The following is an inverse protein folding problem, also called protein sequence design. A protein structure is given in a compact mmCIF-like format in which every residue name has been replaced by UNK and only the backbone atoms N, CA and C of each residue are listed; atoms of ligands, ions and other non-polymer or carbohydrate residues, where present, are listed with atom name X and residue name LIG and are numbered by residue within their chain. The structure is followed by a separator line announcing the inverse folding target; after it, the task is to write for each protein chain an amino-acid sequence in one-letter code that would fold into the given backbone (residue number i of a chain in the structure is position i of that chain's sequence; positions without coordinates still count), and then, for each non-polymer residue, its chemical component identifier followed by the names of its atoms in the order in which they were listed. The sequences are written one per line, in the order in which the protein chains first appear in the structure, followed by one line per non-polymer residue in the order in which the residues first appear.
data_IF_943456041993
#
_entry.id   IF_943456041993
#
_cell.length_a   1.000
_cell.length_b   1.000
_cell.length_c   1.000
_cell.angle_alpha   90.00
_cell.angle_beta   90.00
_cell.angle_gamma   90.00
#
_symmetry.space_group_name_H-M   'P 1'
#
loop_
_entity.id
_entity.type
_entity.pdbx_description
1 polymer ?
#
# COMPACT_ATOMS: atom_id res chain seq x y z
N UNK A 1 -9.82 8.14 -36.65
CA UNK A 1 -8.61 7.75 -35.89
C UNK A 1 -8.88 8.43 -34.17
N UNK A 2 -8.91 7.55 -33.15
CA UNK A 2 -8.82 8.32 -32.24
C UNK A 2 -7.20 8.70 -31.50
N UNK A 3 -7.04 9.82 -31.11
CA UNK A 3 -5.33 10.36 -31.19
C UNK A 3 -5.30 10.29 -29.38
N UNK A 4 -5.05 9.01 -28.78
CA UNK A 4 -4.39 9.00 -27.73
C UNK A 4 -3.18 9.65 -27.54
N UNK A 5 -3.04 10.21 -26.38
CA UNK A 5 -1.96 11.05 -26.02
C UNK A 5 -1.30 10.73 -24.85
N UNK A 6 -0.06 11.21 -24.68
CA UNK A 6 0.10 11.36 -22.27
C UNK A 6 0.87 12.33 -22.55
N UNK A 7 -0.14 13.08 -21.36
CA UNK A 7 0.64 14.50 -20.64
C UNK A 7 0.99 13.94 -19.21
N UNK A 8 2.09 14.61 -18.63
CA UNK A 8 2.69 14.67 -17.74
C UNK A 8 1.75 15.15 -16.75
N UNK A 9 2.17 14.60 -15.53
CA UNK A 9 1.11 14.87 -14.40
C UNK A 9 1.72 16.16 -13.43
N UNK A 10 0.67 17.04 -13.24
CA UNK A 10 1.35 18.30 -12.54
C UNK A 10 0.40 17.95 -10.54
N UNK A 11 1.00 18.95 -10.15
CA UNK A 11 0.21 18.86 -8.98
C UNK A 11 -1.22 18.87 -8.56
N UNK A 12 -1.39 20.09 -9.56
CA UNK A 12 -2.95 20.91 -10.20
C UNK A 12 -3.63 19.47 -10.77
N UNK A 13 -3.08 18.38 -10.88
CA UNK A 13 -3.93 17.55 -11.90
C UNK A 13 -4.71 15.89 -10.58
N UNK A 14 -4.31 16.34 -9.38
CA UNK A 14 -4.68 15.92 -8.25
C UNK A 14 -6.24 14.88 -8.59
N UNK A 15 -7.08 15.84 -8.74
CA UNK A 15 -8.22 15.49 -8.46
C UNK A 15 -8.43 14.93 -9.94
N UNK A 16 -8.37 15.48 -10.74
CA UNK A 16 -8.43 14.83 -12.21
C UNK A 16 -8.01 13.31 -12.17
N UNK A 17 -7.18 13.66 -11.48
CA UNK A 17 -6.25 11.88 -11.76
C UNK A 17 -6.91 11.05 -10.61
N UNK A 18 -7.58 11.58 -9.33
CA UNK A 18 -8.38 10.83 -8.85
C UNK A 18 -9.63 10.24 -8.91
N UNK A 19 -10.15 11.55 -9.61
CA UNK A 19 -11.62 11.07 -10.97
C UNK A 19 -11.20 9.73 -11.69
N UNK A 20 -10.49 9.67 -12.06
CA UNK A 20 -9.86 8.48 -12.98
C UNK A 20 -9.64 7.28 -12.45
N UNK A 21 -8.89 6.88 -11.22
CA UNK A 21 -8.74 6.30 -10.48
C UNK A 21 -10.57 5.33 -10.28
N UNK A 22 -11.34 6.22 -9.98
CA UNK A 22 -12.74 5.92 -9.38
C UNK A 22 -13.35 5.39 -10.43
N UNK A 23 -13.10 6.40 -11.79
CA UNK A 23 -14.03 5.91 -13.41
C UNK A 23 -12.90 4.16 -13.69
N UNK A 24 -12.45 4.07 -13.29
CA UNK A 24 -11.31 2.55 -13.24
C UNK A 24 -12.07 1.68 -12.62
N UNK A 25 -12.26 1.71 -11.17
CA UNK A 25 -12.91 1.08 -10.01
C UNK A 25 -13.40 2.07 -9.30
N UNK A 26 -14.54 2.19 -9.26
CA UNK A 26 -15.57 2.42 -8.42
C UNK A 26 -15.28 2.52 -7.18
N UNK A 27 -14.91 1.36 -6.73
CA UNK A 27 -14.82 0.58 -5.39
C UNK A 27 -13.69 1.15 -4.69
N UNK A 28 -12.73 2.15 -5.48
CA UNK A 28 -11.60 2.92 -4.89
C UNK A 28 -12.16 4.36 -4.80
N UNK A 29 -11.46 4.96 -4.12
CA UNK A 29 -11.57 6.47 -4.15
C UNK A 29 -9.84 6.94 -4.03
N UNK A 30 -9.18 7.90 -5.06
CA UNK A 30 -8.08 8.22 -3.70
C UNK A 30 -8.22 9.93 -3.45
N UNK A 31 -7.55 9.80 -2.49
CA UNK A 31 -7.74 11.54 -1.71
C UNK A 31 -6.61 12.23 -2.54
N UNK A 32 -7.13 13.28 -3.23
CA UNK A 32 -6.16 14.03 -3.97
C UNK A 32 -4.83 14.93 -3.19
N UNK A 33 -5.11 15.05 -1.88
CA UNK A 33 -4.08 15.15 -0.68
C UNK A 33 -2.87 15.15 -0.76
N UNK A 34 -3.62 13.32 -0.25
CA UNK A 34 -2.60 12.17 -0.52
C UNK A 34 -1.70 12.04 -1.47
N UNK A 35 -2.51 12.35 -2.69
CA UNK A 35 -1.70 12.17 -4.03
C UNK A 35 -0.57 13.06 -3.79
N UNK A 36 -1.18 14.63 -3.82
CA UNK A 36 -0.26 15.87 -3.83
C UNK A 36 1.10 15.67 -2.67
N UNK A 37 0.76 15.26 -1.31
CA UNK A 37 1.98 14.96 -0.39
C UNK A 37 2.76 13.92 -1.19
N UNK A 38 2.61 13.13 -1.72
CA UNK A 38 3.26 11.60 -2.56
C UNK A 38 4.43 12.35 -4.04
N UNK A 39 3.39 12.85 -4.29
CA UNK A 39 3.91 13.67 -5.89
C UNK A 39 4.86 15.05 -5.40
N UNK A 40 5.09 15.80 -4.17
CA UNK A 40 6.05 16.16 -3.37
C UNK A 40 6.90 15.41 -3.71
N UNK A 41 7.04 14.99 -2.70
CA UNK A 41 8.38 13.60 -2.10
C UNK A 41 9.20 13.28 -3.58
N UNK A 42 7.93 12.64 -4.53
CA UNK A 42 8.92 11.93 -5.39
C UNK A 42 9.38 12.53 -6.48
N UNK A 43 8.69 14.19 -6.86
CA UNK A 43 9.42 15.23 -7.51
C UNK A 43 10.67 15.55 -7.68
N UNK A 44 11.50 15.29 -5.94
CA UNK A 44 12.41 15.62 -6.17
C UNK A 44 13.35 14.49 -6.74
N UNK A 45 13.64 13.69 -7.63
CA UNK A 45 14.27 13.14 -8.40
C UNK A 45 13.38 12.93 -9.62
N UNK A 46 13.35 13.48 -10.70
CA UNK A 46 12.51 13.35 -11.63
C UNK A 46 13.12 12.77 -12.98
N UNK A 47 14.22 12.01 -12.47
CA UNK A 47 15.08 11.33 -13.75
C UNK A 47 14.68 9.42 -13.00
N UNK A 48 13.92 9.28 -11.98
CA UNK A 48 13.67 7.90 -11.64
C UNK A 48 12.31 7.93 -11.58
N UNK A 49 11.56 8.72 -12.29
CA UNK A 49 10.24 8.14 -12.16
C UNK A 49 9.34 8.94 -13.47
N UNK A 50 8.24 8.77 -13.69
CA UNK A 50 6.98 9.80 -15.04
C UNK A 50 5.61 9.12 -14.66
N UNK A 51 4.82 10.03 -14.69
CA UNK A 51 3.49 9.33 -14.53
C UNK A 51 2.79 10.78 -16.09
N UNK A 52 1.47 9.54 -16.14
CA UNK A 52 0.76 10.69 -17.49
C UNK A 52 -0.46 10.11 -16.79
N UNK A 53 -1.24 11.40 -17.80
CA UNK A 53 -2.92 11.22 -17.73
C UNK A 53 -2.96 10.87 -19.25
N UNK A 54 -3.40 9.71 -19.49
CA UNK A 54 -3.75 9.40 -20.88
C UNK A 54 -4.98 9.91 -20.98
N UNK A 55 -4.60 10.85 -22.42
CA UNK A 55 -5.67 11.59 -23.22
C UNK A 55 -6.36 10.88 -24.40
N UNK A 56 -7.28 11.00 -24.42
CA UNK A 56 -8.27 10.36 -26.14
C UNK A 56 -8.54 11.91 -26.66
N UNK A 57 -8.09 12.61 -27.21
CA UNK A 57 -8.72 14.40 -27.71
C UNK A 57 -8.23 14.76 -26.79
N UNK A 58 -9.03 15.37 -26.09
CA UNK A 58 -8.88 16.39 -24.75
C UNK A 58 -8.89 15.73 -23.59
N UNK A 59 -10.21 14.82 -23.59
CA UNK A 59 -10.55 13.98 -22.40
C UNK A 59 -9.72 13.12 -21.95
N UNK A 60 -9.64 13.23 -20.02
CA UNK A 60 -8.89 11.88 -19.52
C UNK A 60 -9.26 10.62 -19.44
N UNK A 61 -8.74 9.77 -19.88
CA UNK A 61 -9.15 8.10 -19.93
C UNK A 61 -8.42 7.47 -19.73
N UNK A 62 -7.19 7.74 -19.01
CA UNK A 62 -6.36 6.52 -18.58
C UNK A 62 -5.43 7.36 -17.50
N UNK A 63 -4.72 6.63 -16.84
CA UNK A 63 -3.16 6.47 -16.02
C UNK A 63 -2.23 5.85 -16.79
N UNK A 64 -0.72 6.69 -16.99
CA UNK A 64 0.13 5.84 -16.86
C UNK A 64 1.75 6.16 -15.89
N UNK A 65 2.33 5.48 -15.08
CA UNK A 65 3.45 5.91 -15.12
C UNK A 65 4.55 4.50 -14.94
N UNK A 66 6.04 4.98 -14.31
CA UNK A 66 6.65 4.22 -14.22
C UNK A 66 7.65 5.21 -13.25
N UNK A 67 8.18 3.85 -12.49
CA UNK A 67 8.59 4.82 -10.44
C UNK A 67 9.97 3.71 -10.93
N UNK A 68 11.04 4.24 -10.51
CA UNK A 68 12.65 3.52 -9.83
C UNK A 68 11.99 3.18 -8.44
N UNK A 69 12.50 1.13 -8.40
CA UNK A 69 12.46 1.23 -6.59
C UNK A 69 13.50 1.59 -6.33
N UNK A 70 13.90 2.84 -5.23
CA UNK A 70 14.44 3.17 -3.91
C UNK A 70 15.12 2.41 -3.28
N UNK A 71 16.57 1.87 -3.38
CA UNK A 71 17.10 1.45 -2.13
C UNK A 71 18.50 1.32 -2.45
N UNK A 72 19.37 0.87 -1.86
CA UNK A 72 20.80 0.81 -1.85
C UNK A 72 20.91 0.09 -2.97
N UNK A 73 21.75 0.73 -4.06
CA UNK A 73 22.46 0.26 -5.57
C UNK A 73 22.88 -1.10 -5.34
N UNK A 74 23.82 -0.98 -4.22
CA UNK A 74 25.17 -2.42 -4.71
C UNK A 74 24.40 -4.12 -4.30
N UNK A 75 22.79 -4.13 -3.75
CA UNK A 75 22.69 -5.84 -3.83
C UNK A 75 20.90 -5.64 -4.06
N UNK A 76 20.19 -4.91 -5.28
CA UNK A 76 18.87 -5.39 -5.69
C UNK A 76 19.07 -5.17 -7.50
N UNK A 77 18.39 -6.10 -8.32
CA UNK A 77 18.34 -5.65 -9.77
C UNK A 77 17.79 -4.39 -9.79
N UNK A 78 17.82 -3.40 -10.87
CA UNK A 78 17.31 -2.41 -10.94
C UNK A 78 15.64 -2.57 -11.43
N UNK A 79 14.88 -2.41 -10.93
CA UNK A 79 13.69 -2.63 -10.32
C UNK A 79 12.94 -2.01 -11.23
N UNK A 80 11.91 -1.50 -11.94
CA UNK A 80 11.13 0.02 -12.00
C UNK A 80 9.09 -0.73 -12.00
N UNK A 81 9.23 -0.10 -11.14
CA UNK A 81 7.22 -0.25 -11.29
C UNK A 81 6.53 0.36 -12.73
N UNK A 82 6.10 -0.35 -12.99
CA UNK A 82 4.64 0.26 -14.25
C UNK A 82 3.81 0.14 -14.54
N UNK A 83 2.81 0.53 -14.60
CA UNK A 83 1.86 0.68 -14.58
C UNK A 83 0.57 1.45 -16.29
N UNK A 84 -0.15 1.14 -17.07
CA UNK A 84 -0.90 1.63 -17.19
C UNK A 84 -2.27 1.02 -16.95
N UNK A 85 -3.17 2.02 -17.17
CA UNK A 85 -4.88 2.19 -16.67
C UNK A 85 -5.77 2.56 -17.65
N UNK A 86 -6.50 1.85 -18.40
CA UNK A 86 -7.37 2.57 -18.80
C UNK A 86 -8.92 2.46 -18.74
N UNK A 87 -9.68 3.55 -18.54
CA UNK A 87 -11.03 3.15 -18.42
C UNK A 87 -11.75 2.22 -19.36
N UNK A 88 -12.94 1.37 -18.71
CA UNK A 88 -13.55 0.17 -18.89
C UNK A 88 -13.46 0.61 -20.51
N UNK A 89 -14.62 1.84 -20.77
CA UNK A 89 -14.92 2.34 -22.32
C UNK A 89 -13.73 2.12 -23.17
N UNK A 90 -12.51 2.55 -22.65
CA UNK A 90 -11.46 3.16 -23.99
C UNK A 90 -9.86 2.63 -23.37
N UNK A 91 -10.78 0.73 -23.02
CA UNK A 91 -10.19 -0.11 -23.70
C UNK A 91 -9.81 -0.59 -24.69
N UNK A 92 -8.51 -0.55 -25.38
CA UNK A 92 -8.08 -0.48 -26.78
C UNK A 92 -6.55 -1.62 -26.34
N UNK A 93 -6.71 -2.76 -27.50
CA UNK A 93 -4.99 -3.27 -27.18
C UNK A 93 -3.97 -2.59 -27.43
N UNK A 94 -4.36 -1.47 -28.90
CA UNK A 94 -3.26 -1.12 -29.79
C UNK A 94 -2.73 0.16 -28.88
N UNK A 95 -3.78 0.86 -28.07
CA UNK A 95 -3.32 2.16 -27.37
C UNK A 95 -2.51 1.55 -26.06
N UNK A 96 -3.13 0.64 -25.07
CA UNK A 96 -2.54 -0.06 -24.43
C UNK A 96 -0.73 -0.62 -24.57
N UNK A 97 -0.79 -1.39 -25.94
CA UNK A 97 0.48 -1.54 -26.15
C UNK A 97 1.42 -0.49 -26.63
N UNK A 98 0.80 0.53 -27.22
CA UNK A 98 1.71 1.40 -27.51
C UNK A 98 2.44 1.99 -25.80
N UNK A 99 1.27 2.72 -25.28
CA UNK A 99 1.60 3.02 -23.50
C UNK A 99 2.80 2.46 -22.74
N UNK A 100 2.08 0.91 -22.70
CA UNK A 100 2.81 0.02 -21.81
C UNK A 100 4.17 0.05 -22.60
N UNK A 101 4.96 -0.09 -23.82
CA UNK A 101 5.93 0.19 -24.57
C UNK A 101 7.09 1.72 -24.31
N UNK A 102 5.92 2.17 -24.21
CA UNK A 102 6.67 3.68 -24.15
C UNK A 102 7.12 3.67 -22.19
N UNK A 103 6.48 3.32 -21.15
CA UNK A 103 7.04 3.10 -19.97
C UNK A 103 7.72 2.30 -19.95
N UNK A 104 7.97 1.13 -20.87
CA UNK A 104 8.80 0.31 -20.40
C UNK A 104 10.48 0.76 -21.25
N UNK A 105 10.35 1.66 -22.14
CA UNK A 105 11.47 2.17 -22.90
C UNK A 105 12.01 3.35 -21.82
N UNK A 106 11.13 3.97 -21.37
CA UNK A 106 11.42 4.64 -20.42
C UNK A 106 12.31 4.62 -18.80
N UNK A 107 11.31 3.76 -18.16
CA UNK A 107 12.20 2.50 -17.14
C UNK A 107 13.18 2.42 -17.77
N UNK A 108 13.75 1.67 -18.81
CA UNK A 108 14.98 0.75 -19.13
C UNK A 108 16.53 2.19 -19.17
N UNK A 109 15.53 3.28 -19.78
CA UNK A 109 16.47 4.92 -20.06
C UNK A 109 16.85 4.96 -19.03
N UNK A 110 16.25 5.11 -17.94
CA UNK A 110 16.31 5.03 -16.53
C UNK A 110 17.46 4.48 -15.27
N UNK A 111 17.38 2.88 -16.22
CA UNK A 111 17.84 2.09 -16.23
C UNK A 111 17.97 0.21 -15.52
N UNK A 112 16.23 0.72 -15.48
CA UNK A 112 15.83 -0.63 -15.25
C UNK A 112 16.17 -1.71 -15.90
N UNK A 113 16.08 -2.73 -15.49
CA UNK A 113 16.21 -3.97 -15.64
C UNK A 113 15.31 -5.37 -15.88
N UNK A 114 14.55 -5.06 -14.90
CA UNK A 114 13.47 -5.78 -14.47
C UNK A 114 11.83 -4.60 -14.46
N UNK A 115 11.71 -4.95 -14.48
CA UNK A 115 9.98 -4.29 -14.81
C UNK A 115 8.91 -5.03 -14.01
N UNK A 116 7.77 -4.23 -13.48
CA UNK A 116 7.12 -4.95 -12.02
C UNK A 116 5.45 -4.03 -12.43
N UNK A 117 4.84 -4.91 -12.81
CA UNK A 117 3.27 -4.75 -12.95
C UNK A 117 2.08 -4.92 -11.74
N UNK A 118 1.39 -3.91 -11.47
CA UNK A 118 0.65 -4.90 -10.54
C UNK A 118 -1.26 -4.65 -11.17
N UNK A 119 -1.95 -5.65 -11.07
CA UNK A 119 -3.28 -5.76 -11.43
C UNK A 119 -4.14 -6.30 -10.84
N UNK A 120 -5.55 -6.05 -10.82
CA UNK A 120 -6.26 -6.82 -9.67
C UNK A 120 -6.70 -8.28 -10.72
N UNK A 121 -7.06 -9.32 -9.54
CA UNK A 121 -7.70 -10.44 -10.33
C UNK A 121 -9.13 -9.98 -11.46
N UNK A 122 -9.74 -8.81 -10.81
CA UNK A 122 -10.94 -8.56 -11.82
C UNK A 122 -10.57 -7.87 -12.73
N UNK A 123 -9.27 -7.33 -13.41
CA UNK A 123 -8.97 -6.77 -14.63
C UNK A 123 -8.55 -7.68 -15.71
N UNK A 124 -9.27 -8.80 -16.67
CA UNK A 124 -8.93 -9.52 -17.30
C UNK A 124 -8.32 -8.85 -18.63
N UNK A 125 -8.84 -7.72 -18.71
CA UNK A 125 -8.29 -6.67 -19.68
C UNK A 125 -6.71 -6.39 -20.07
N UNK A 126 -6.33 -6.02 -18.68
CA UNK A 126 -4.99 -5.49 -17.94
C UNK A 126 -3.77 -6.94 -18.21
N UNK A 127 -4.77 -7.82 -17.65
CA UNK A 127 -3.75 -9.11 -17.38
C UNK A 127 -3.47 -9.72 -18.44
N UNK A 128 -4.78 -9.50 -19.35
CA UNK A 128 -4.32 -10.49 -20.79
C UNK A 128 -3.32 -9.33 -21.44
N UNK A 129 -3.35 -8.20 -21.44
CA UNK A 129 -2.46 -7.47 -22.59
C UNK A 129 -0.89 -7.51 -21.45
N UNK A 130 -0.60 -7.92 -20.46
CA UNK A 130 0.54 -8.10 -20.05
C UNK A 130 1.15 -9.43 -20.42
N UNK A 131 0.38 -10.52 -19.88
CA UNK A 131 0.93 -11.75 -20.28
C UNK A 131 1.55 -12.26 -21.63
N UNK A 132 0.58 -10.98 -22.73
CA UNK A 132 1.08 -10.69 -24.24
C UNK A 132 2.51 -10.02 -24.46
N UNK A 133 2.47 -9.34 -23.34
CA UNK A 133 3.99 -8.36 -23.21
C UNK A 133 4.88 -9.19 -22.92
N UNK A 134 4.69 -10.50 -22.43
CA UNK A 134 5.47 -11.47 -21.91
C UNK A 134 5.85 -10.46 -20.44
N UNK A 135 5.05 -10.46 -19.70
CA UNK A 135 4.66 -10.56 -18.00
C UNK A 135 4.70 -11.78 -17.62
N UNK A 136 5.27 -12.24 -17.01
CA UNK A 136 4.52 -13.27 -16.00
C UNK A 136 4.64 -13.26 -14.80
N UNK A 137 3.18 -13.75 -14.39
CA UNK A 137 2.62 -14.06 -12.74
C UNK A 137 3.80 -14.45 -12.23
N UNK A 138 4.14 -13.62 -10.67
CA UNK A 138 5.25 -13.17 -9.72
C UNK A 138 4.08 -13.67 -8.42
N UNK A 139 3.48 -13.52 -8.01
CA UNK A 139 2.76 -13.31 -6.87
C UNK A 139 1.18 -12.30 -6.36
N UNK A 140 0.80 -13.36 -6.05
CA UNK A 140 -0.66 -12.94 -5.67
C UNK A 140 -0.88 -12.70 -4.17
N UNK A 141 -1.60 -11.40 -3.75
CA UNK A 141 -2.20 -10.77 -2.82
C UNK A 141 -3.74 -10.87 -2.74
N UNK A 142 -4.25 -11.06 -1.43
CA UNK A 142 -5.37 -11.04 -1.12
C UNK A 142 -5.84 -9.90 -0.76
N UNK A 143 -6.77 -9.33 -1.19
CA UNK A 143 -7.55 -8.13 -0.87
C UNK A 143 -8.61 -7.87 0.10
N UNK A 144 -8.77 -7.45 1.57
CA UNK A 144 -9.85 -7.67 2.35
C UNK A 144 -10.33 -6.68 2.86
N UNK A 145 -11.60 -6.50 3.45
CA UNK A 145 -12.37 -5.53 4.05
C UNK A 145 -12.94 -6.25 5.48
N UNK A 146 -13.02 -5.31 6.24
CA UNK A 146 -13.78 -5.45 7.66
C UNK A 146 -14.92 -4.31 7.47
N UNK A 147 -16.42 -4.95 7.89
CA UNK A 147 -17.47 -4.21 8.26
C UNK A 147 -17.39 -3.67 9.28
N UNK A 148 -17.13 -2.55 10.15
CA UNK A 148 -16.71 -2.31 11.55
C UNK A 148 -18.53 -2.18 12.00
N UNK A 149 -19.53 -1.95 11.32
CA UNK A 149 -21.01 -1.75 11.63
C UNK A 149 -21.04 -2.81 11.80
N UNK A 150 -21.10 -3.90 10.85
CA UNK A 150 -21.38 -5.19 11.48
C UNK A 150 -21.01 -6.15 12.34
N UNK A 151 -19.85 -5.56 12.52
CA UNK A 151 -18.89 -6.77 13.12
C UNK A 151 -18.54 -5.83 14.72
N UNK A 152 -19.27 -4.70 14.76
CA UNK A 152 -18.99 -3.78 16.18
C UNK A 152 -18.84 -4.41 17.50
N UNK A 153 -20.06 -5.18 18.03
CA UNK A 153 -20.03 -5.97 19.21
C UNK A 153 -18.98 -6.85 19.48
N UNK A 154 -18.57 -7.96 18.22
CA UNK A 154 -17.68 -8.61 17.92
C UNK A 154 -16.66 -8.14 18.21
N UNK A 155 -16.03 -6.97 17.80
CA UNK A 155 -14.71 -6.46 17.06
C UNK A 155 -13.94 -5.88 18.89
N UNK A 156 -15.10 -4.81 19.77
CA UNK A 156 -14.70 -4.78 20.74
C UNK A 156 -15.09 -5.21 22.05
N UNK A 157 -15.60 -6.16 22.08
CA UNK A 157 -15.22 -7.33 22.97
C UNK A 157 -13.51 -8.41 22.49
N UNK A 158 -13.77 -8.50 21.38
CA UNK A 158 -12.20 -9.49 21.29
C UNK A 158 -11.05 -8.09 21.54
N UNK A 159 -11.37 -6.94 21.41
CA UNK A 159 -10.57 -5.66 21.89
C UNK A 159 -10.18 -5.74 23.23
N UNK A 160 -11.53 -6.21 24.35
CA UNK A 160 -11.14 -6.35 25.47
C UNK A 160 -10.60 -7.52 26.19
N UNK A 161 -11.13 -8.87 25.57
CA UNK A 161 -10.42 -10.21 25.68
C UNK A 161 -9.33 -9.99 25.81
N UNK A 162 -8.20 -9.11 24.29
CA UNK A 162 -6.89 -8.62 23.88
C UNK A 162 -5.94 -7.83 24.71
N UNK A 163 -6.72 -7.05 25.22
CA UNK A 163 -6.00 -5.90 26.12
C UNK A 163 -5.73 -6.86 27.41
N UNK A 164 -6.69 -8.03 28.11
CA UNK A 164 -6.70 -8.79 29.15
C UNK A 164 -5.53 -9.65 28.99
N UNK A 165 -5.45 -10.11 27.82
CA UNK A 165 -4.56 -11.36 27.70
C UNK A 165 -3.12 -10.60 27.51
N UNK A 166 -2.74 -9.43 26.95
CA UNK A 166 -1.15 -8.48 26.52
C UNK A 166 -1.43 -8.12 27.99
N UNK A 167 -2.12 -7.79 28.87
CA UNK A 167 -1.87 -7.46 30.44
C UNK A 167 -1.27 -8.73 31.54
N UNK A 168 -1.87 -9.82 31.04
CA UNK A 168 -1.26 -11.55 31.65
C UNK A 168 0.37 -11.57 30.83
N UNK A 169 0.65 -10.97 30.14
CA UNK A 169 2.10 -10.95 29.44
C UNK A 169 3.02 -9.84 29.70
N UNK A 170 2.50 -9.25 31.25
CA UNK A 170 2.98 -7.70 31.56
C UNK A 170 3.21 -6.66 30.14
N UNK A 171 2.45 -7.19 28.57
CA UNK A 171 2.56 -5.95 28.05
C UNK A 171 1.69 -4.80 28.00
N UNK A 172 1.96 -3.96 27.66
CA UNK A 172 1.45 -2.58 27.86
C UNK A 172 1.04 -1.77 26.11
N UNK A 173 -0.04 -1.69 25.83
CA UNK A 173 -1.05 -1.37 25.30
C UNK A 173 -1.06 0.16 25.25
N UNK A 174 -0.67 1.15 24.37
CA UNK A 174 -0.67 2.65 23.87
C UNK A 174 -0.47 2.94 22.94
N UNK A 175 -1.46 4.45 22.78
CA UNK A 175 -1.47 4.84 21.53
C UNK A 175 -0.04 6.01 21.28
N UNK A 176 0.73 6.10 20.32
CA UNK A 176 1.92 6.75 19.58
C UNK A 176 1.84 8.04 21.19
N UNK A 177 0.81 9.00 20.96
CA UNK A 177 0.89 10.28 21.40
C UNK A 177 1.12 10.33 23.08
N UNK A 178 0.64 9.06 23.60
CA UNK A 178 0.39 8.42 25.01
C UNK A 178 2.16 8.43 25.76
N UNK A 179 2.96 8.09 25.11
CA UNK A 179 4.40 7.78 24.96
C UNK A 179 5.27 8.72 24.27
N UNK A 180 5.06 9.84 24.21
CA UNK A 180 5.87 10.95 23.22
C UNK A 180 7.26 10.91 23.92
N UNK A 181 7.62 10.77 25.49
CA UNK A 181 8.63 10.95 26.12
C UNK A 181 9.22 9.69 26.10
N UNK A 182 8.96 8.55 25.05
CA UNK A 182 9.92 7.39 24.91
C UNK A 182 10.87 7.14 23.51
N UNK A 183 10.44 8.96 23.03
CA UNK A 183 11.39 8.98 21.27
C UNK A 183 11.00 7.83 20.51
N UNK A 184 9.82 7.55 20.55
CA UNK A 184 8.78 6.41 20.04
C UNK A 184 9.13 6.19 18.68
N UNK A 185 9.41 7.24 17.81
CA UNK A 185 9.91 7.37 16.33
C UNK A 185 11.15 6.42 15.52
N UNK A 186 11.81 6.26 16.62
CA UNK A 186 13.49 5.87 16.10
C UNK A 186 13.06 4.33 16.79
N UNK A 187 12.19 3.99 17.67
CA UNK A 187 12.15 2.67 18.03
C UNK A 187 10.90 2.09 16.58
N UNK A 188 10.07 2.94 16.51
CA UNK A 188 9.12 2.48 15.16
C UNK A 188 10.00 2.35 13.78
N UNK A 189 10.82 3.10 13.51
CA UNK A 189 11.86 3.03 12.46
C UNK A 189 12.79 1.38 12.71
N UNK A 190 12.99 1.38 13.49
CA UNK A 190 13.85 0.17 13.96
C UNK A 190 12.93 -0.93 13.54
N UNK A 191 11.47 -1.02 14.46
CA UNK A 191 11.28 -2.30 13.95
C UNK A 191 10.64 -2.53 12.76
N UNK A 192 9.81 -1.57 11.61
CA UNK A 192 9.90 -1.33 10.62
C UNK A 192 11.14 -1.79 9.96
N UNK A 193 12.21 -1.36 10.09
CA UNK A 193 13.31 -1.74 9.33
C UNK A 193 14.12 -3.57 9.11
N UNK A 194 13.73 -3.79 10.76
CA UNK A 194 13.46 -5.35 11.02
C UNK A 194 12.54 -6.00 10.44
N UNK A 195 11.33 -5.94 10.11
CA UNK A 195 10.03 -6.19 9.70
C UNK A 195 9.93 -6.57 8.38
N UNK A 196 10.32 -4.77 7.79
CA UNK A 196 10.08 -4.97 5.57
C UNK A 196 11.16 -6.13 5.08
N UNK A 197 12.34 -6.40 5.52
CA UNK A 197 13.06 -7.54 4.78
C UNK A 197 12.04 -8.96 4.84
N UNK A 198 11.17 -8.98 6.03
CA UNK A 198 10.41 -10.21 6.01
C UNK A 198 9.05 -10.60 5.49
N UNK A 199 8.72 -9.04 4.76
CA UNK A 199 7.46 -9.38 3.95
C UNK A 199 7.51 -10.22 2.84
N UNK A 200 6.89 -11.61 2.38
CA UNK A 200 7.41 -12.29 1.29
C UNK A 200 7.12 -11.49 0.13
N UNK A 201 8.51 -11.57 -0.83
CA UNK A 201 8.60 -11.00 -2.11
C UNK A 201 9.61 -11.89 -2.67
N UNK A 202 9.25 -11.65 -4.19
CA UNK A 202 10.44 -12.41 -4.89
C UNK A 202 11.61 -11.28 -5.20
N UNK A 203 11.48 -10.19 -5.27
CA UNK A 203 12.28 -9.10 -4.93
C UNK A 203 12.44 -8.06 -3.75
N UNK A 204 13.68 -8.44 -2.88
CA UNK A 204 12.84 -7.81 -2.09
C UNK A 204 12.64 -6.24 -1.84
N UNK A 205 11.88 -5.77 -1.42
CA UNK A 205 11.86 -4.64 -0.83
C UNK A 205 13.47 -4.07 -0.20
N UNK A 206 13.60 -2.40 -0.81
CA UNK A 206 14.78 -2.10 0.21
C UNK A 206 14.26 -1.42 1.42
N UNK A 207 14.85 -1.21 2.62
CA UNK A 207 14.49 -0.74 3.66
C UNK A 207 14.61 0.73 3.27
N UNK A 208 13.37 1.72 3.07
CA UNK A 208 13.36 2.82 3.11
C UNK A 208 14.51 3.86 4.24
N UNK A 209 14.81 4.45 3.41
CA UNK A 209 15.82 5.67 4.98
C UNK A 209 14.67 6.22 5.86
N UNK A 210 15.59 6.39 7.01
CA UNK A 210 15.20 7.13 8.12
C UNK A 210 14.11 8.30 7.74
N UNK A 211 14.80 9.16 6.80
CA UNK A 211 13.94 10.55 6.06
C UNK A 211 12.86 10.31 5.53
N UNK A 212 12.95 9.07 4.40
CA UNK A 212 11.72 8.74 4.05
C UNK A 212 10.80 7.93 4.12
N UNK A 213 10.99 7.53 5.61
CA UNK A 213 10.28 6.49 6.40
C UNK A 213 9.55 7.61 7.02
N UNK A 214 10.07 8.46 7.76
CA UNK A 214 9.19 9.38 8.41
C UNK A 214 8.55 10.14 7.76
N UNK A 215 9.09 10.82 6.34
CA UNK A 215 7.91 11.41 5.24
C UNK A 215 6.95 10.87 5.16
N UNK A 216 6.92 9.43 5.11
CA UNK A 216 5.62 8.59 4.69
C UNK A 216 4.80 8.88 6.02
N UNK A 217 5.59 8.64 7.11
CA UNK A 217 5.02 8.58 8.45
C UNK A 217 4.20 9.94 9.27
N UNK A 218 4.59 10.94 8.31
CA UNK A 218 4.42 12.13 8.45
C UNK A 218 2.81 12.65 7.39
N UNK A 219 2.82 11.84 6.25
CA UNK A 219 1.38 11.93 5.68
C UNK A 219 0.01 12.34 6.13
N UNK A 220 -0.28 13.20 5.04
CA UNK A 220 -1.70 13.59 5.75
C UNK A 220 -3.17 12.44 5.89
N UNK A 221 -2.27 11.12 5.81
CA UNK A 221 -3.43 10.38 6.29
C UNK A 221 -3.02 9.52 7.70
N UNK A 222 -1.71 9.91 7.69
CA UNK A 222 -1.31 9.55 9.17
C UNK A 222 -1.26 10.18 10.65
N UNK A 223 -2.14 9.46 11.47
CA UNK A 223 -2.20 10.27 12.51
C UNK A 223 -1.66 9.60 13.90
N UNK A 224 -0.76 10.35 14.26
CA UNK A 224 0.32 9.96 15.76
C UNK A 224 -0.61 9.31 17.06
N UNK A 225 -2.20 9.67 16.92
CA UNK A 225 -2.81 9.62 18.44
C UNK A 225 -3.51 7.87 17.77
N UNK A 226 -3.62 7.45 16.64
CA UNK A 226 -3.96 6.19 15.85
C UNK A 226 -2.72 5.14 15.23
N UNK A 227 -1.94 5.45 15.81
CA UNK A 227 -0.88 4.49 15.95
C UNK A 227 -0.81 4.24 17.09
N UNK A 228 -1.09 2.85 17.48
CA UNK A 228 -1.02 1.80 18.61
C UNK A 228 0.24 0.94 18.37
N UNK A 229 0.60 0.58 19.73
CA UNK A 229 2.21 0.31 19.99
C UNK A 229 1.71 -0.96 20.92
N UNK A 230 2.83 -1.28 21.34
CA UNK A 230 2.70 -3.07 22.27
C UNK A 230 3.77 -2.62 22.99
N UNK A 231 4.29 -2.83 24.06
CA UNK A 231 5.23 -2.73 24.97
C UNK A 231 5.67 -3.70 25.88
N UNK A 232 7.16 -4.57 25.75
CA UNK A 232 7.72 -5.10 27.56
C UNK A 232 8.47 -4.03 28.34
N UNK A 233 8.37 -3.75 29.11
CA UNK A 233 8.99 -2.47 29.91
C UNK A 233 9.05 -1.32 29.21
N UNK A 234 10.42 -1.48 28.38
CA UNK A 234 11.23 -0.30 28.11
C UNK A 234 11.21 -0.66 26.49
N UNK A 235 10.87 -1.56 25.94
CA UNK A 235 11.30 -2.10 24.54
C UNK A 235 10.02 -2.19 23.89
N UNK A 236 10.32 -1.63 22.80
CA UNK A 236 8.53 -1.61 21.98
C UNK A 236 8.72 -3.11 21.14
N UNK A 237 7.77 -3.85 21.06
CA UNK A 237 7.58 -5.28 20.19
C UNK A 237 6.72 -5.56 19.52
N UNK A 238 5.94 -4.50 19.36
CA UNK A 238 5.05 -4.34 17.73
C UNK A 238 3.98 -2.96 17.81
N UNK A 239 3.60 -2.95 16.91
CA UNK A 239 3.26 -1.79 16.71
C UNK A 239 1.82 -1.75 15.37
N UNK A 240 0.87 -1.29 15.11
CA UNK A 240 -0.01 -1.10 14.37
C UNK A 240 -0.59 0.43 13.98
N UNK A 241 -0.91 0.68 12.91
CA UNK A 241 -2.06 1.87 11.77
C UNK A 241 -2.35 1.56 11.16
N UNK A 242 -3.72 2.66 11.11
CA UNK A 242 -4.30 2.40 9.79
C UNK A 242 -4.37 4.04 8.93
N UNK A 243 -4.10 4.15 7.88
CA UNK A 243 -4.33 5.16 6.96
C UNK A 243 -5.54 5.63 6.80
N UNK A 244 -5.86 7.04 7.37
CA UNK A 244 -7.45 7.82 7.38
C UNK A 244 -7.47 9.15 6.11
N UNK A 245 -7.19 8.84 5.17
CA UNK A 245 -7.31 9.98 4.11
C UNK A 245 -8.65 10.81 4.30
N UNK A 246 -8.62 12.11 4.08
CA UNK A 246 -9.78 12.71 4.02
C UNK A 246 -11.03 12.41 3.03
N UNK A 247 -10.60 12.01 2.26
CA UNK A 247 -10.90 11.24 0.89
C UNK A 247 -10.96 9.84 0.63
N UNK A 248 -11.98 9.34 0.55
CA UNK A 248 -11.60 7.55 0.26
C UNK A 248 -11.66 6.75 1.54
N UNK A 249 -11.24 5.30 1.07
CA UNK A 249 -10.97 4.00 2.45
C UNK A 249 -10.00 4.31 3.20
N UNK A 250 -10.35 3.61 4.45
CA UNK A 250 -9.36 3.57 5.68
C UNK A 250 -8.53 2.44 5.04
N UNK A 251 -7.32 2.19 5.11
CA UNK A 251 -6.40 1.40 5.05
C UNK A 251 -5.69 0.77 5.73
N UNK A 252 -5.09 -0.47 6.35
CA UNK A 252 -4.15 -0.72 7.30
C UNK A 252 -2.79 -0.33 6.47
N UNK A 253 -2.31 0.78 7.10
CA UNK A 253 -0.98 0.95 6.96
C UNK A 253 0.42 -0.17 7.12
N UNK A 254 0.00 -0.43 8.10
CA UNK A 254 1.13 -1.43 8.66
C UNK A 254 0.73 -1.66 10.16
N UNK A 255 1.71 -3.42 10.25
CA UNK A 255 1.79 -4.19 10.83
C UNK A 255 2.74 -5.24 11.36
N UNK A 256 3.77 -4.89 12.45
CA UNK A 256 4.91 -5.18 12.92
C UNK A 256 4.76 -6.09 14.19
N UNK A 257 5.82 -6.63 14.36
CA UNK A 257 6.01 -7.42 15.72
C UNK A 257 7.03 -8.14 15.29
N UNK A 258 8.06 -7.86 16.85
CA UNK A 258 9.61 -8.15 16.61
C UNK A 258 9.32 -9.99 16.85
N UNK A 259 10.59 -10.52 16.12
CA UNK A 259 10.27 -12.20 16.11
C UNK A 259 10.16 -12.81 17.39
N UNK A 260 11.11 -12.21 18.53
CA UNK A 260 10.87 -12.96 19.65
C UNK A 260 9.18 -13.18 20.49
N UNK A 261 8.46 -11.66 20.22
CA UNK A 261 7.33 -11.67 20.25
C UNK A 261 6.23 -12.27 19.77
N UNK A 262 6.34 -13.18 18.66
CA UNK A 262 5.62 -13.49 18.17
C UNK A 262 4.87 -14.71 18.09
N UNK A 263 3.49 -14.87 17.60
CA UNK A 263 2.80 -16.27 18.38
C UNK A 263 1.74 -16.06 20.02
N UNK A 264 2.42 -14.72 20.62
CA UNK A 264 1.79 -14.20 21.52
C UNK A 264 0.84 -13.33 21.61
N UNK A 265 0.17 -13.39 20.69
CA UNK A 265 -1.02 -12.36 20.01
C UNK A 265 -0.94 -10.85 19.78
N UNK A 266 0.46 -9.91 20.09
CA UNK A 266 1.08 -8.99 20.00
C UNK A 266 0.29 -8.12 18.33
N UNK A 267 0.81 -9.12 17.58
CA UNK A 267 -0.28 -8.31 16.00
C UNK A 267 -1.42 -8.55 16.35
N UNK A 268 -2.54 -9.42 16.59
CA UNK A 268 -4.10 -9.34 16.99
C UNK A 268 -4.08 -8.35 17.99
N UNK A 269 -3.82 -8.00 18.65
CA UNK A 269 -3.61 -7.16 19.94
C UNK A 269 -3.66 -5.96 19.51
N UNK A 270 -2.32 -5.29 19.00
CA UNK A 270 -2.55 -3.61 18.13
C UNK A 270 -3.08 -3.44 17.12
N UNK A 271 -3.68 -4.80 16.16
CA UNK A 271 -4.55 -4.46 15.33
C UNK A 271 -6.17 -4.02 15.71
N UNK A 272 -6.58 -4.83 17.01
CA UNK A 272 -7.89 -4.96 17.39
C UNK A 272 -7.91 -2.61 18.25
N UNK A 273 -6.53 -2.72 18.67
CA UNK A 273 -6.73 -1.40 18.99
C UNK A 273 -7.06 -0.34 17.75
N UNK A 274 -6.22 -0.25 16.91
CA UNK A 274 -6.45 0.49 15.33
C UNK A 274 -8.10 0.29 15.16
N UNK A 275 -8.50 -1.03 15.27
CA UNK A 275 -9.77 -1.42 14.35
C UNK A 275 -10.80 -0.51 15.59
N UNK A 276 -10.28 -1.14 16.89
CA UNK A 276 -11.51 -0.39 18.29
C UNK A 276 -11.14 1.80 17.68
N UNK A 277 -10.29 1.70 17.89
CA UNK A 277 -10.15 3.30 17.61
C UNK A 277 -11.32 3.94 16.55
N UNK A 278 -11.18 3.00 15.23
CA UNK A 278 -11.79 3.47 13.89
C UNK A 278 -13.16 3.35 13.67
N UNK A 279 -13.49 2.24 14.78
CA UNK A 279 -15.27 2.16 15.33
C UNK A 279 -15.43 3.72 16.20
N UNK A 280 -14.60 3.78 17.12
CA UNK A 280 -14.92 4.75 17.90
C UNK A 280 -14.76 6.04 17.15
N UNK A 281 -13.94 6.38 15.95
CA UNK A 281 -14.23 7.27 15.17
C UNK A 281 -15.06 6.90 13.89
N UNK A 282 -16.22 6.54 14.19
CA UNK A 282 -17.43 6.20 12.94
C UNK A 282 -16.78 5.86 11.81
N UNK A 283 -15.81 4.98 11.17
CA UNK A 283 -15.14 4.40 10.35
C UNK A 283 -16.39 3.26 10.06
N UNK A 284 -16.50 3.07 8.75
CA UNK A 284 -17.78 1.88 8.47
C UNK A 284 -16.77 1.10 7.87
N UNK A 285 -15.53 1.06 7.35
CA UNK A 285 -15.48 -0.61 6.57
C UNK A 285 -13.62 0.38 6.94
N UNK A 286 -12.59 -0.75 6.82
CA UNK A 286 -11.26 -1.02 6.65
C UNK A 286 -10.97 -2.01 5.71
N UNK A 287 -9.95 -1.69 5.12
CA UNK A 287 -9.72 -2.67 4.00
C UNK A 287 -7.81 -2.68 3.91
N UNK A 288 -6.97 -4.07 3.49
CA UNK A 288 -6.43 -4.31 3.80
C UNK A 288 -5.74 -5.10 2.89
N UNK A 289 -4.48 -5.31 2.33
CA UNK A 289 -4.13 -6.37 1.29
C UNK A 289 -2.92 -6.83 1.94
N UNK A 290 -2.63 -8.14 1.75
CA UNK A 290 -1.46 -9.26 2.34
C UNK A 290 -1.34 -10.47 1.04
N UNK A 291 0.22 -10.65 1.28
CA UNK A 291 0.21 -11.71 0.30
C UNK A 291 0.11 -13.12 0.84
N UNK A 292 -0.04 -13.94 -0.09
CA UNK A 292 -1.04 -15.14 0.10
C UNK A 292 0.03 -16.02 1.03
N UNK A 293 1.46 -15.90 0.69
CA UNK A 293 2.23 -16.53 1.44
C UNK A 293 2.64 -16.38 3.08
N UNK A 294 1.81 -14.83 3.24
CA UNK A 294 2.41 -14.53 4.71
C UNK A 294 0.93 -14.83 5.27
N UNK A 295 0.95 -15.95 5.81
CA UNK A 295 0.08 -16.82 6.02
C UNK A 295 -0.69 -16.28 8.11
N UNK A 296 0.21 -15.84 8.76
CA UNK A 296 0.31 -15.58 10.03
C UNK A 296 -0.57 -14.24 10.46
N UNK A 297 -0.65 -13.44 9.04
CA UNK A 297 -1.25 -11.99 8.96
C UNK A 297 -2.96 -12.47 8.63
N UNK A 298 -2.56 -13.44 7.55
CA UNK A 298 -4.06 -13.87 6.90
C UNK A 298 -5.12 -14.53 7.72
N UNK A 299 -4.59 -15.34 8.57
CA UNK A 299 -5.00 -16.22 9.93
C UNK A 299 -5.34 -14.69 10.77
N UNK A 300 -4.65 -13.80 11.31
CA UNK A 300 -5.21 -12.89 12.20
C UNK A 300 -6.65 -12.27 11.27
N UNK A 301 -6.16 -11.66 10.09
CA UNK A 301 -7.44 -11.61 8.96
C UNK A 301 -8.78 -11.87 9.15
N UNK A 302 -8.59 -13.10 9.04
CA UNK A 302 -9.88 -14.03 9.20
C UNK A 302 -10.68 -14.01 10.86
N UNK A 303 -9.59 -14.11 11.53
CA UNK A 303 -10.09 -14.22 12.88
C UNK A 303 -10.56 -13.27 12.94
N UNK A 304 -10.15 -12.05 12.36
CA UNK A 304 -11.01 -10.50 12.90
C UNK A 304 -12.34 -10.05 12.25
N UNK A 305 -12.78 -11.19 11.32
CA UNK A 305 -13.92 -10.90 9.99
C UNK A 305 -13.72 -9.94 9.23
N UNK A 306 -12.57 -10.62 8.79
CA UNK A 306 -12.00 -9.42 7.25
C UNK A 306 -13.14 -10.43 6.66
N UNK A 307 -13.37 -9.70 5.29
CA UNK A 307 -14.09 -10.60 4.10
C UNK A 307 -13.25 -10.18 3.00
N UNK A 308 -12.81 -11.44 1.39
CA UNK A 308 -12.32 -11.45 1.03
C UNK A 308 -13.06 -10.38 -0.19
N UNK A 309 -11.59 -9.37 -1.07
CA UNK A 309 -11.93 -8.67 -2.09
C UNK A 309 -11.54 -9.19 -3.21
N UNK A 310 -11.16 -8.76 -4.68
CA UNK A 310 -10.59 -9.22 -5.34
C UNK A 310 -8.97 -8.73 -5.13
N UNK A 311 -8.40 -10.03 -5.34
CA UNK A 311 -6.75 -10.08 -4.82
C UNK A 311 -6.04 -9.03 -6.06
N UNK A 312 -4.67 -8.74 -5.83
CA UNK A 312 -3.30 -8.14 -6.72
C UNK A 312 -2.87 -9.06 -7.00
N UNK A 313 -2.42 -8.73 -7.89
CA UNK A 313 -1.50 -9.96 -9.41
C UNK A 313 -0.01 -8.87 -9.50
N UNK A 314 0.77 -9.44 -8.59
CA UNK A 314 2.12 -8.65 -9.06
C UNK A 314 2.70 -9.47 -10.64
N UNK A 315 3.32 -9.16 -11.30
CA UNK A 315 3.54 -9.77 -12.62
C UNK A 315 5.24 -8.77 -12.82
N UNK A 316 6.11 -9.99 -13.64
CA UNK A 316 7.40 -9.20 -13.57
C UNK A 316 8.30 -9.92 -15.19
N UNK A 317 8.58 -8.77 -15.49
CA UNK A 317 9.35 -8.99 -17.06
C UNK A 317 10.72 -8.74 -17.05
N UNK A 318 11.39 -9.13 -17.62
CA UNK A 318 13.05 -8.71 -18.00
C UNK A 318 13.05 -8.07 -18.91
N UNK A 319 13.42 -6.79 -19.07
CA UNK A 319 13.63 -5.96 -19.95
C UNK A 319 15.31 -5.95 -21.05
N UNK A 320 16.14 -7.38 -20.81
CA UNK A 320 17.52 -7.76 -21.78
C UNK A 320 16.46 -8.61 -22.86
#
# INVERSE_FOLDING_TARGET
MTHFSLRTVELADAEAYAGVVHAIHPDETADPDVLRARWRDEAADPTRQARYLVLNEKRVCGLAFWTLVSGPMAQHPRLANVNVRLAPEQQSQAEFDWILRRMEIEASAAGAIIVRAVTREDEPFHRTNLARHGYLTDRVSRSWQLNLVLERGRLLEARAASREAMRRHDFNLSALTEIAHRYPWSRLYQLAAETIPEIPTTIPEPVPSREAWMQQMQGPDVHEDRIWTAWNGSRLIGYSYLSYPAAGDVWTGYTAVTKEHRGRGVARAVKLETVGQAIDLGVALVKTNNDLENSAILHINESLGYEPLPGLITHLKSLR
#
